data_IF_412181477012
#
_entry.id   IF_412181477012
#
_cell.length_a   1.000
_cell.length_b   1.000
_cell.length_c   1.000
_cell.angle_alpha   90.00
_cell.angle_beta   90.00
_cell.angle_gamma   90.00
#
_symmetry.space_group_name_H-M   'P 1'
#
loop_
_entity.id
_entity.type
_entity.pdbx_description
1 polymer ?
#
# COMPACT_ATOMS: atom_id res chain seq x y z
N UNK A 1 35.93 9.77 -18.23
CA UNK A 1 36.62 8.46 -17.65
C UNK A 1 35.30 7.85 -17.49
N UNK A 2 35.63 6.72 -18.13
CA UNK A 2 35.12 5.78 -17.77
C UNK A 2 35.13 4.88 -16.55
N UNK A 3 34.68 4.47 -15.80
CA UNK A 3 34.93 3.56 -14.63
C UNK A 3 34.63 2.44 -15.02
N UNK A 4 35.44 1.54 -15.33
CA UNK A 4 34.79 0.19 -15.96
C UNK A 4 35.15 -0.99 -14.78
N UNK A 5 34.21 -1.13 -13.93
CA UNK A 5 34.40 -1.57 -13.16
C UNK A 5 34.32 -3.17 -13.26
N UNK A 6 35.78 -3.78 -12.96
CA UNK A 6 35.85 -4.90 -13.76
C UNK A 6 35.84 -5.70 -11.84
N UNK A 7 34.68 -6.71 -12.34
CA UNK A 7 34.13 -7.90 -11.52
C UNK A 7 35.08 -8.85 -11.57
N UNK A 8 36.06 -8.66 -10.55
CA UNK A 8 36.55 -9.94 -10.42
C UNK A 8 36.49 -11.08 -10.00
N UNK A 9 36.15 -11.96 -10.44
CA UNK A 9 34.95 -13.11 -10.27
C UNK A 9 34.69 -13.54 -8.50
N UNK A 10 35.88 -13.02 -7.62
CA UNK A 10 35.65 -13.40 -6.03
C UNK A 10 34.61 -12.02 -5.86
N UNK A 11 34.92 -10.74 -6.31
CA UNK A 11 33.81 -9.78 -5.98
C UNK A 11 32.66 -9.67 -6.22
N UNK A 12 32.47 -10.49 -7.22
CA UNK A 12 31.13 -10.45 -7.63
C UNK A 12 30.35 -11.74 -7.13
N UNK A 13 30.75 -12.79 -6.13
CA UNK A 13 29.96 -13.51 -5.58
C UNK A 13 29.88 -12.39 -4.51
N UNK A 14 30.89 -11.94 -4.02
CA UNK A 14 30.22 -11.46 -2.30
C UNK A 14 29.49 -10.11 -2.60
N UNK A 15 29.19 -9.67 -3.77
CA UNK A 15 28.23 -8.44 -4.18
C UNK A 15 27.05 -9.41 -4.19
N UNK A 16 26.71 -10.41 -4.48
CA UNK A 16 25.43 -11.18 -4.99
C UNK A 16 25.54 -11.86 -3.53
N UNK A 17 25.95 -12.58 -2.91
CA UNK A 17 25.70 -12.53 -1.13
C UNK A 17 25.28 -11.35 -0.25
N UNK A 18 25.99 -9.85 -0.87
CA UNK A 18 25.38 -8.91 -0.21
C UNK A 18 24.26 -8.49 -0.79
N UNK A 19 23.65 -8.65 -1.78
CA UNK A 19 21.46 -8.59 -2.39
C UNK A 19 21.27 -9.58 -1.81
N UNK A 20 21.76 -10.92 -1.79
CA UNK A 20 20.53 -11.36 -1.03
C UNK A 20 20.72 -11.35 0.13
N UNK A 21 21.34 -11.06 1.14
CA UNK A 21 21.27 -10.68 2.17
C UNK A 21 20.54 -9.31 2.68
N UNK A 22 20.54 -8.36 1.81
CA UNK A 22 19.61 -7.39 1.47
C UNK A 22 18.43 -7.93 0.88
N UNK A 23 18.25 -8.74 0.37
CA UNK A 23 16.99 -9.20 -0.51
C UNK A 23 16.14 -9.92 1.04
N UNK A 24 16.93 -10.85 1.79
CA UNK A 24 16.08 -11.75 2.51
C UNK A 24 15.98 -10.82 4.14
N UNK A 25 17.01 -9.79 4.11
CA UNK A 25 16.15 -9.11 5.25
C UNK A 25 15.01 -8.12 4.89
N UNK A 26 15.25 -7.76 3.47
CA UNK A 26 13.93 -6.70 3.19
C UNK A 26 12.70 -7.73 3.04
N UNK A 27 12.73 -8.75 2.38
CA UNK A 27 11.41 -9.51 2.81
C UNK A 27 11.19 -9.65 4.24
N UNK A 28 11.90 -10.06 5.06
CA UNK A 28 11.81 -9.98 7.09
C UNK A 28 10.95 -8.82 7.37
N UNK A 29 11.43 -7.56 6.83
CA UNK A 29 10.45 -6.44 6.95
C UNK A 29 9.52 -5.85 6.56
N UNK A 30 8.88 -6.50 5.33
CA UNK A 30 7.42 -6.39 5.50
C UNK A 30 6.75 -6.90 6.34
N UNK A 31 6.35 -6.29 7.13
CA UNK A 31 5.43 -6.67 8.18
C UNK A 31 3.93 -6.05 7.98
N UNK A 32 3.24 -6.47 9.17
CA UNK A 32 1.93 -6.18 9.35
C UNK A 32 1.81 -4.49 10.04
N UNK A 33 0.66 -3.79 9.58
CA UNK A 33 -0.10 -2.62 9.80
C UNK A 33 -0.06 -2.58 11.31
N UNK A 34 1.27 -2.30 11.80
CA UNK A 34 0.95 -1.85 13.48
C UNK A 34 0.43 -0.65 13.98
N UNK A 35 0.30 0.81 12.81
CA UNK A 35 -0.05 1.83 12.84
C UNK A 35 -1.96 1.90 12.85
N UNK A 36 -2.45 1.90 14.26
CA UNK A 36 -4.25 2.50 13.66
C UNK A 36 -4.45 3.70 12.91
N UNK A 37 -3.93 4.89 13.31
CA UNK A 37 -3.81 5.61 12.45
C UNK A 37 -3.78 5.59 11.08
N UNK A 38 -2.90 4.76 10.49
CA UNK A 38 -2.80 4.63 9.11
C UNK A 38 -3.95 3.47 8.93
N UNK A 39 -4.03 2.44 9.73
CA UNK A 39 -5.29 1.94 9.12
C UNK A 39 -6.71 2.42 9.15
N UNK A 40 -6.59 3.95 9.98
CA UNK A 40 -8.14 4.77 9.75
C UNK A 40 -7.85 5.58 8.45
N UNK A 41 -6.61 5.97 8.21
CA UNK A 41 -6.67 6.39 6.78
C UNK A 41 -6.84 5.12 5.44
N UNK A 42 -6.48 4.25 5.70
CA UNK A 42 -6.83 2.99 4.56
C UNK A 42 -9.00 3.12 4.47
N UNK A 43 -9.52 2.91 5.51
CA UNK A 43 -10.32 2.56 5.91
C UNK A 43 -11.42 4.14 5.52
N UNK A 44 -10.17 5.13 5.39
CA UNK A 44 -11.27 6.37 5.10
C UNK A 44 -11.47 6.47 3.23
N UNK A 45 -10.45 5.67 2.64
CA UNK A 45 -10.12 5.95 1.42
C UNK A 45 -10.91 5.12 0.60
N UNK A 46 -11.13 3.51 1.26
CA UNK A 46 -11.53 2.80 0.99
C UNK A 46 -13.21 3.22 0.49
N UNK A 47 -13.30 3.85 1.95
CA UNK A 47 -15.07 4.20 2.13
C UNK A 47 -15.09 5.89 0.91
N UNK A 48 -14.04 6.38 0.84
CA UNK A 48 -14.23 7.44 -0.57
C UNK A 48 -14.36 6.51 -1.45
N UNK A 49 -13.98 5.75 -1.82
CA UNK A 49 -14.02 4.92 -3.26
C UNK A 49 -15.51 4.15 -3.37
N UNK A 50 -15.74 3.58 -2.44
CA UNK A 50 -17.50 2.78 -2.12
C UNK A 50 -17.93 3.87 -2.12
N UNK A 51 -17.95 5.36 -1.47
CA UNK A 51 -18.79 6.77 -2.29
C UNK A 51 -19.15 6.71 -3.29
N UNK A 52 -17.97 6.54 -3.99
CA UNK A 52 -17.73 7.10 -5.42
C UNK A 52 -18.30 6.01 -6.47
N UNK A 53 -18.49 4.52 -6.33
CA UNK A 53 -19.15 3.60 -6.70
C UNK A 53 -21.09 3.96 -6.67
N UNK A 54 -20.63 4.20 -5.48
CA UNK A 54 -22.83 4.47 -5.23
C UNK A 54 -23.05 5.74 -6.04
N UNK A 55 -22.10 6.47 -5.72
CA UNK A 55 -22.54 7.90 -6.64
C UNK A 55 -22.59 7.75 -8.04
N UNK A 56 -21.67 6.65 -8.78
CA UNK A 56 -21.95 6.10 -9.95
C UNK A 56 -23.53 5.59 -10.07
N UNK A 57 -23.97 4.27 -9.45
CA UNK A 57 -24.83 3.37 -9.73
C UNK A 57 -26.40 4.30 -9.14
N UNK A 58 -25.98 5.35 -8.13
CA UNK A 58 -26.98 6.16 -8.24
C UNK A 58 -27.75 7.45 -9.47
N UNK A 59 -26.51 7.59 -10.02
CA UNK A 59 -26.71 7.97 -11.46
C UNK A 59 -26.88 7.37 -12.32
N UNK A 60 -26.91 6.30 -12.83
CA UNK A 60 -26.96 4.99 -13.47
C UNK A 60 -28.57 4.54 -13.40
N UNK A 61 -29.41 4.79 -12.74
CA UNK A 61 -30.29 3.93 -11.78
C UNK A 61 -30.05 2.56 -11.50
N UNK A 62 -29.38 2.23 -11.56
CA UNK A 62 -28.82 0.24 -11.04
C UNK A 62 -29.93 -0.06 -10.24
N UNK A 63 -29.58 0.45 -8.91
CA UNK A 63 -30.23 0.15 -7.82
C UNK A 63 -31.24 1.03 -7.03
N UNK A 64 -32.23 0.56 -5.83
CA UNK A 64 -32.94 1.06 -5.11
C UNK A 64 -32.53 1.36 -4.27
N UNK A 65 -32.78 2.87 -3.62
CA UNK A 65 -32.63 3.90 -2.42
C UNK A 65 -32.20 2.34 -1.01
N UNK A 66 -32.53 1.63 -1.09
CA UNK A 66 -32.69 0.22 0.16
C UNK A 66 -31.33 -0.49 -0.44
N UNK A 67 -31.37 -0.81 -1.64
CA UNK A 67 -30.00 -1.44 -2.01
C UNK A 67 -28.88 -0.57 -1.64
N UNK A 68 -28.80 0.44 -2.43
CA UNK A 68 -27.59 1.51 -1.91
C UNK A 68 -27.29 1.79 -0.70
N UNK A 69 -28.33 2.03 0.29
CA UNK A 69 -28.09 2.42 1.75
C UNK A 69 -27.36 0.97 2.45
N UNK A 70 -27.66 0.09 1.94
CA UNK A 70 -26.80 -1.39 2.86
C UNK A 70 -25.71 -1.68 1.71
N UNK A 71 -25.52 -1.22 0.50
CA UNK A 71 -24.24 -1.16 -0.48
C UNK A 71 -23.22 0.22 0.17
N UNK A 72 -23.70 1.32 0.90
CA UNK A 72 -23.06 2.39 1.94
C UNK A 72 -22.72 1.92 3.14
N UNK A 73 -22.76 0.42 3.54
CA UNK A 73 -22.62 0.35 4.83
C UNK A 73 -20.65 -0.40 4.82
N UNK A 74 -19.93 0.76 6.04
CA UNK A 74 -18.42 0.55 5.37
C UNK A 74 -18.08 -0.80 6.49
N UNK A 75 -19.36 -1.36 7.24
CA UNK A 75 -18.90 -2.79 7.64
C UNK A 75 -18.76 -3.63 6.29
N UNK A 76 -19.31 -3.19 5.05
CA UNK A 76 -19.06 -4.28 4.01
C UNK A 76 -17.87 -4.21 3.22
N UNK A 77 -17.18 -3.29 4.00
CA UNK A 77 -16.01 -2.97 2.97
C UNK A 77 -14.82 -4.55 3.56
N UNK A 78 -14.50 -5.81 3.35
CA UNK A 78 -13.80 -6.62 3.42
C UNK A 78 -12.07 -6.07 2.79
N UNK A 79 -11.26 -6.04 4.18
CA UNK A 79 -9.87 -6.00 3.95
C UNK A 79 -9.27 -7.23 4.17
N UNK A 80 -8.61 -7.59 3.44
CA UNK A 80 -8.03 -9.07 3.47
C UNK A 80 -6.57 -8.93 3.91
N UNK A 81 -6.05 -8.09 3.54
CA UNK A 81 -4.35 -7.97 4.31
C UNK A 81 -3.79 -5.79 3.84
N UNK A 82 -3.37 -5.66 4.94
CA UNK A 82 -2.32 -4.41 5.15
C UNK A 82 -1.21 -5.01 5.02
N UNK A 83 -0.03 -4.36 4.37
CA UNK A 83 1.38 -4.52 4.54
C UNK A 83 2.35 -3.28 4.40
N UNK A 84 2.71 -3.12 4.67
CA UNK A 84 3.67 -1.50 5.17
C UNK A 84 5.51 -1.88 4.76
N UNK A 85 5.90 -1.50 3.33
CA UNK A 85 7.19 -1.44 3.43
C UNK A 85 8.11 -0.24 3.84
N UNK A 86 8.34 -0.12 4.79
CA UNK A 86 9.61 0.65 6.14
C UNK A 86 11.04 1.23 5.10
N UNK A 87 11.16 1.77 4.86
CA UNK A 87 13.19 1.81 4.70
C UNK A 87 13.78 1.17 6.15
N UNK A 88 14.98 0.23 6.02
CA UNK A 88 15.28 -0.43 6.50
C UNK A 88 16.11 0.17 7.55
N UNK A 89 16.37 1.39 7.41
CA UNK A 89 16.90 2.56 8.56
C UNK A 89 16.87 3.68 8.77
N UNK A 90 15.05 3.86 8.98
CA UNK A 90 14.63 4.91 9.24
C UNK A 90 14.27 4.98 10.73
N UNK A 91 15.25 5.39 11.71
CA UNK A 91 15.52 5.78 13.05
C UNK A 91 14.20 6.59 13.27
N UNK A 92 13.57 7.04 12.08
CA UNK A 92 12.46 8.48 12.67
C UNK A 92 11.32 8.04 11.63
N UNK A 93 10.04 8.74 12.29
CA UNK A 93 8.83 8.81 12.26
C UNK A 93 8.91 8.74 10.85
N UNK A 94 8.37 7.96 10.32
CA UNK A 94 8.02 7.24 8.90
C UNK A 94 7.01 8.20 8.10
N UNK A 95 7.35 8.64 7.35
CA UNK A 95 7.16 10.11 6.60
C UNK A 95 5.90 9.85 5.61
N UNK A 96 6.85 8.33 5.02
CA UNK A 96 5.69 7.64 4.07
C UNK A 96 5.64 6.25 4.26
N UNK A 97 4.57 5.25 3.35
CA UNK A 97 4.44 4.33 3.61
C UNK A 97 3.99 3.53 2.05
N UNK A 98 4.07 3.04 1.57
CA UNK A 98 3.07 2.02 0.44
C UNK A 98 2.64 0.81 1.47
N UNK A 99 1.37 1.11 1.14
CA UNK A 99 0.52 -0.31 1.43
C UNK A 99 0.17 -1.07 0.80
N UNK A 100 0.11 -1.82 0.57
CA UNK A 100 -0.33 -3.22 0.03
C UNK A 100 -1.66 -3.69 0.24
N UNK A 101 -2.90 -3.24 -0.21
CA UNK A 101 -4.53 -3.17 -0.05
C UNK A 101 -4.79 -3.95 -0.62
N UNK A 102 -5.68 -5.14 -0.18
CA UNK A 102 -5.96 -6.50 -0.87
C UNK A 102 -7.35 -6.13 -0.35
N UNK A 103 -8.41 -5.64 -1.13
CA UNK A 103 -10.07 -5.80 -0.26
C UNK A 103 -11.19 -6.31 -1.80
N UNK A 104 -12.22 -6.42 -0.91
CA UNK A 104 -13.53 -6.37 -1.85
C UNK A 104 -14.78 -5.19 -1.17
N UNK A 105 -15.06 -4.45 -2.66
CA UNK A 105 -16.38 -3.54 -2.02
C UNK A 105 -17.69 -4.41 -3.00
N UNK A 106 -18.45 -4.23 -2.12
CA UNK A 106 -19.66 -4.50 -2.08
C UNK A 106 -19.91 -4.53 -3.62
N UNK A 107 -20.72 -6.19 -4.47
CA UNK A 107 -21.16 -6.49 -5.41
C UNK A 107 -19.72 -6.27 -6.87
N UNK A 108 -18.20 -5.75 -5.98
CA UNK A 108 -17.28 -6.27 -7.09
C UNK A 108 -16.43 -7.11 -6.69
N UNK A 109 -15.55 -7.81 -7.59
CA UNK A 109 -14.22 -8.55 -7.34
C UNK A 109 -13.27 -8.20 -6.64
N UNK A 110 -12.58 -8.77 -5.54
CA UNK A 110 -12.07 -8.57 -4.97
C UNK A 110 -10.26 -7.98 -5.29
N UNK A 111 -9.94 -6.73 -4.95
CA UNK A 111 -8.64 -6.11 -5.92
C UNK A 111 -8.17 -5.94 -4.93
N UNK A 112 -6.50 -6.10 -5.71
CA UNK A 112 -4.93 -5.92 -4.81
C UNK A 112 -4.76 -4.92 -5.13
N UNK A 113 -4.37 -3.64 -4.62
CA UNK A 113 -4.03 -2.18 -5.07
C UNK A 113 -2.78 -1.78 -4.11
N UNK A 114 -1.74 -1.08 -4.71
CA UNK A 114 -0.77 -0.29 -3.98
C UNK A 114 -0.79 0.84 -3.94
N UNK A 115 -0.98 1.17 -2.68
CA UNK A 115 -0.95 3.10 -2.19
C UNK A 115 -0.18 3.42 -1.50
N UNK A 116 0.46 4.93 -1.92
CA UNK A 116 1.13 5.52 -0.87
C UNK A 116 0.51 6.80 -0.15
N UNK A 117 1.28 6.50 0.80
CA UNK A 117 0.80 7.23 2.35
C UNK A 117 1.70 8.28 2.73
N UNK A 118 1.33 9.35 3.19
CA UNK A 118 2.05 10.38 3.73
C UNK A 118 2.13 10.59 5.14
N UNK A 119 2.39 10.97 6.40
CA UNK A 119 2.67 11.07 7.48
C UNK A 119 2.90 12.52 7.26
N UNK A 120 1.79 13.56 7.82
CA UNK A 120 2.07 14.60 8.25
C UNK A 120 1.87 14.75 9.81
N UNK A 121 2.45 15.59 10.25
CA UNK A 121 3.06 16.01 11.70
C UNK A 121 1.54 16.84 12.35
N UNK A 122 0.69 17.40 11.55
CA UNK A 122 -0.22 18.08 11.92
C UNK A 122 -2.08 17.23 11.50
N UNK A 123 -1.81 16.83 10.36
CA UNK A 123 -2.62 16.18 10.12
C UNK A 123 -2.62 14.59 9.68
N UNK A 124 -1.78 13.61 10.44
CA UNK A 124 -1.92 12.28 10.05
C UNK A 124 -1.54 11.73 8.86
N UNK A 125 -2.02 10.17 8.74
CA UNK A 125 -1.34 9.65 7.62
C UNK A 125 -2.16 10.27 6.54
N UNK A 126 -2.28 10.55 5.30
CA UNK A 126 -2.68 10.69 3.88
C UNK A 126 -2.65 10.38 2.85
N UNK A 127 -3.66 9.34 2.38
CA UNK A 127 -3.53 9.05 0.91
C UNK A 127 -2.93 9.70 -0.26
N UNK A 128 -1.86 9.50 -0.85
CA UNK A 128 -1.61 10.61 -2.18
C UNK A 128 -1.97 10.39 -3.20
N UNK A 129 -1.19 8.83 -3.75
CA UNK A 129 -1.50 7.93 -5.32
C UNK A 129 -1.44 6.47 -4.96
N UNK A 130 -1.91 6.40 -6.27
CA UNK A 130 -1.75 4.75 -6.27
C UNK A 130 -0.43 4.68 -6.27
N UNK A 131 0.44 3.54 -6.09
CA UNK A 131 1.49 2.96 -6.46
C UNK A 131 1.62 1.67 -6.83
N UNK A 132 3.46 1.12 -7.27
CA UNK A 132 3.16 -0.15 -7.78
C UNK A 132 3.84 -1.07 -6.63
N UNK A 133 3.63 -2.25 -7.09
CA UNK A 133 4.20 -3.59 -6.62
C UNK A 133 6.12 -3.38 -6.57
N UNK A 134 6.34 -2.49 -7.65
CA UNK A 134 7.72 -2.21 -7.33
C UNK A 134 8.11 -1.68 -6.14
N UNK A 135 7.03 -0.37 -5.83
CA UNK A 135 7.97 0.66 -4.93
C UNK A 135 7.58 0.21 -4.12
N UNK A 136 6.36 -1.32 -3.54
CA UNK A 136 6.09 -1.96 -2.68
C UNK A 136 7.39 -2.54 -2.16
N UNK A 137 8.31 -3.63 -2.94
CA UNK A 137 9.14 -4.36 -2.85
C UNK A 137 10.65 -3.22 -2.63
N UNK A 138 10.65 -2.55 -3.61
CA UNK A 138 12.56 -1.49 -3.73
C UNK A 138 11.79 -0.46 -2.73
N UNK A 139 11.11 0.39 -2.30
CA UNK A 139 10.94 1.41 -1.82
C UNK A 139 11.50 2.72 -2.16
N UNK A 140 11.22 2.54 -3.41
CA UNK A 140 10.63 3.72 -4.17
C UNK A 140 9.51 4.39 -4.03
N UNK A 141 9.83 5.46 -2.97
CA UNK A 141 8.63 6.51 -2.62
C UNK A 141 8.59 7.50 -3.42
#
# INVERSE_FOLDING_TARGET
>A
MEKTFQLNGRNSIVIAVLVLILFAVRLATIGEVNDDKLTAAIRAELANDMGNNLGQALQENKHDIATLTELANPANIDVYSTAVSKPLLSTGSVTRAVVKVHYALPEQNSVQEYWLFEHSAIGGWRYRQRSSALSYYLNFL
#
